data_IF_554637951959
#
_entry.id   IF_554637951959
#
_cell.length_a   1.000
_cell.length_b   1.000
_cell.length_c   1.000
_cell.angle_alpha   90.00
_cell.angle_beta   90.00
_cell.angle_gamma   90.00
#
_symmetry.space_group_name_H-M   'P 1'
#
loop_
_entity.id
_entity.type
_entity.pdbx_description
1 polymer ?
#
# COMPACT_ATOMS: atom_id res chain seq x y z
N UNK A 1 50.39 45.97 7.72
CA UNK A 1 51.02 44.67 8.51
C UNK A 1 49.34 44.28 8.66
N UNK A 2 48.90 43.59 8.17
CA UNK A 2 47.97 42.58 8.20
C UNK A 2 48.02 41.36 7.33
N UNK A 3 47.99 40.24 8.21
CA UNK A 3 48.32 38.77 7.96
C UNK A 3 47.11 38.37 7.12
N UNK A 4 47.61 37.63 6.33
CA UNK A 4 46.98 36.88 4.78
C UNK A 4 46.42 35.43 5.55
N UNK A 5 45.24 35.18 6.53
CA UNK A 5 44.64 34.06 6.80
C UNK A 5 44.35 33.00 5.26
N UNK A 6 45.05 32.28 5.00
CA UNK A 6 44.83 31.59 4.06
C UNK A 6 43.43 30.45 4.22
N UNK A 7 42.68 30.39 4.22
CA UNK A 7 41.07 29.50 4.45
C UNK A 7 41.18 27.99 3.77
N UNK A 8 41.94 27.39 4.83
CA UNK A 8 42.18 25.45 3.79
C UNK A 8 40.94 24.65 3.38
N UNK A 9 40.47 24.81 2.41
CA UNK A 9 39.34 23.76 1.93
C UNK A 9 39.02 22.61 3.11
N UNK A 10 37.76 22.56 3.20
CA UNK A 10 37.53 21.74 4.29
C UNK A 10 37.04 20.22 3.54
N UNK A 11 38.24 19.60 3.69
CA UNK A 11 38.15 18.42 3.11
C UNK A 11 36.50 17.88 3.35
N UNK A 12 35.76 17.38 2.00
CA UNK A 12 34.31 16.90 1.69
C UNK A 12 34.93 15.75 2.73
N UNK A 13 33.57 15.46 3.54
CA UNK A 13 33.37 13.55 3.86
C UNK A 13 33.58 12.70 2.70
N UNK A 14 34.27 11.88 2.56
CA UNK A 14 34.51 10.81 1.67
C UNK A 14 33.35 9.63 2.18
N UNK A 15 32.12 10.17 2.11
CA UNK A 15 30.80 9.55 2.45
C UNK A 15 30.46 9.14 1.03
N UNK A 16 31.40 9.13 -0.05
CA UNK A 16 30.79 8.74 -1.73
C UNK A 16 31.07 7.08 -1.39
N UNK A 17 31.52 6.28 -0.59
CA UNK A 17 31.63 4.84 -1.32
C UNK A 17 31.30 4.10 0.33
N UNK A 18 29.69 4.22 -0.16
CA UNK A 18 28.99 2.74 -0.04
C UNK A 18 29.67 1.47 -1.10
N UNK A 19 29.91 0.35 -0.47
CA UNK A 19 30.36 -0.60 -1.46
C UNK A 19 28.73 -0.96 -2.36
N UNK A 20 29.22 -1.46 -3.64
CA UNK A 20 28.09 -1.48 -4.62
C UNK A 20 27.44 -3.01 -4.21
N UNK A 21 27.46 -3.97 -3.42
CA UNK A 21 27.66 -4.79 -2.74
C UNK A 21 25.79 -4.13 -1.80
N UNK A 22 26.18 -3.39 -1.29
CA UNK A 22 25.30 -2.23 -0.21
C UNK A 22 23.90 -1.74 -0.57
N UNK A 23 25.04 -1.14 -1.63
CA UNK A 23 23.52 -0.07 -2.67
C UNK A 23 22.87 -1.07 -3.78
N UNK A 24 23.58 -2.06 -3.71
CA UNK A 24 22.17 -3.56 -4.46
C UNK A 24 21.23 -4.35 -4.06
N UNK A 25 21.49 -3.59 -2.35
CA UNK A 25 20.32 -4.28 -1.45
C UNK A 25 19.16 -2.69 -0.39
N UNK A 26 20.24 -1.70 -1.03
CA UNK A 26 19.50 -0.52 -0.47
C UNK A 26 18.47 0.10 -1.65
N UNK A 27 19.23 0.03 -3.18
CA UNK A 27 18.46 0.60 -4.21
C UNK A 27 17.18 0.06 -4.38
N UNK A 28 17.06 -1.27 -4.43
CA UNK A 28 15.51 -2.62 -4.99
C UNK A 28 14.99 -2.17 -3.54
N UNK A 29 15.08 -2.08 -2.34
CA UNK A 29 14.67 -1.90 -0.75
C UNK A 29 13.91 -0.44 -0.39
N UNK A 30 14.46 0.27 -1.56
CA UNK A 30 14.43 1.66 -1.35
C UNK A 30 12.69 2.19 -2.24
N UNK A 31 12.63 0.79 -3.38
CA UNK A 31 11.72 1.04 -4.07
C UNK A 31 10.31 1.14 -3.30
N UNK A 32 9.90 1.53 -2.79
CA UNK A 32 8.35 1.79 -2.47
C UNK A 32 7.62 0.58 -2.94
N UNK A 33 7.50 -0.31 -1.91
CA UNK A 33 6.66 -1.96 -2.18
C UNK A 33 5.43 -1.27 -3.72
N UNK A 34 5.67 -1.62 -4.52
CA UNK A 34 4.22 -0.72 -5.55
C UNK A 34 2.68 -1.68 -5.16
N UNK A 35 3.15 -1.72 -4.12
CA UNK A 35 1.64 -2.90 -3.54
C UNK A 35 1.98 -2.55 -1.99
N UNK A 36 1.54 -1.51 -1.57
CA UNK A 36 1.30 -1.14 0.30
C UNK A 36 -0.06 -0.46 0.05
N UNK A 37 -1.32 -0.65 0.47
CA UNK A 37 -2.29 -0.42 1.12
C UNK A 37 -2.64 0.84 1.27
N UNK A 38 -2.41 1.73 1.04
CA UNK A 38 -2.95 3.03 1.34
C UNK A 38 -3.89 3.60 -0.12
N UNK A 39 -5.23 3.72 0.43
CA UNK A 39 -6.18 3.64 -1.15
C UNK A 39 -6.06 5.78 -1.05
N UNK A 40 -4.92 6.10 -0.88
CA UNK A 40 -4.65 7.61 -0.77
C UNK A 40 -3.66 7.49 -2.32
N UNK A 41 -3.89 7.74 -3.78
CA UNK A 41 -2.52 8.19 -4.70
C UNK A 41 -2.17 9.27 -3.88
N UNK A 42 -1.28 8.66 -3.52
CA UNK A 42 -0.01 9.58 -3.41
C UNK A 42 0.23 10.70 -4.50
N UNK A 43 -0.36 11.81 -4.67
CA UNK A 43 -0.10 12.90 -5.64
C UNK A 43 1.37 12.57 -6.41
N UNK A 44 1.05 12.21 -7.07
CA UNK A 44 2.07 11.61 -8.34
C UNK A 44 3.16 12.25 -8.86
N UNK A 45 3.94 12.52 -7.55
CA UNK A 45 5.64 13.84 -7.58
C UNK A 45 6.86 12.36 -9.03
N UNK A 46 5.78 11.66 -10.47
CA UNK A 46 6.57 10.57 -10.69
C UNK A 46 6.52 9.84 -10.35
N UNK A 47 6.42 8.17 -10.39
CA UNK A 47 6.86 6.83 -9.73
C UNK A 47 7.84 6.33 -9.85
N UNK A 48 8.51 7.03 -11.29
CA UNK A 48 9.26 6.15 -11.72
C UNK A 48 10.76 7.32 -11.39
N UNK A 49 10.16 8.73 -9.93
CA UNK A 49 11.61 9.12 -9.80
C UNK A 49 11.85 8.24 -8.12
N UNK A 50 11.45 7.39 -7.49
CA UNK A 50 12.28 7.51 -6.47
C UNK A 50 13.69 6.34 -6.64
N UNK A 51 13.87 5.55 -7.50
CA UNK A 51 14.88 4.49 -7.97
C UNK A 51 16.23 5.70 -8.34
N UNK A 52 15.46 6.82 -9.09
CA UNK A 52 16.19 7.60 -9.39
C UNK A 52 16.60 8.85 -8.79
N UNK A 53 15.82 9.33 -7.51
CA UNK A 53 16.23 10.22 -6.69
C UNK A 53 17.81 9.65 -5.73
N UNK A 54 17.77 8.27 -5.53
CA UNK A 54 18.90 7.82 -5.37
C UNK A 54 20.04 7.82 -6.18
N UNK A 55 19.60 7.73 -7.25
CA UNK A 55 20.43 7.58 -8.81
C UNK A 55 21.35 9.57 -8.51
N UNK A 56 20.58 10.63 -7.92
CA UNK A 56 21.11 11.65 -8.02
C UNK A 56 21.87 11.54 -6.97
N UNK A 57 22.26 11.11 -5.66
CA UNK A 57 23.21 11.39 -4.75
C UNK A 57 24.51 11.37 -5.06
N UNK A 58 25.17 10.59 -6.38
CA UNK A 58 26.00 10.41 -6.73
C UNK A 58 26.12 9.82 -7.83
N UNK A 59 27.59 10.13 -8.87
CA UNK A 59 27.70 9.33 -10.06
C UNK A 59 27.90 7.82 -9.73
N UNK A 60 28.53 7.53 -8.64
CA UNK A 60 28.51 5.82 -8.28
C UNK A 60 27.39 5.55 -7.90
N UNK A 61 26.20 6.00 -7.22
CA UNK A 61 25.03 5.15 -7.29
C UNK A 61 24.45 5.56 -8.15
N UNK A 62 24.17 6.10 -8.94
CA UNK A 62 23.52 5.92 -10.33
C UNK A 62 24.06 4.96 -11.30
N UNK A 63 25.74 4.55 -11.31
CA UNK A 63 25.98 3.83 -12.45
C UNK A 63 25.64 2.63 -11.65
N UNK A 64 25.36 2.00 -10.53
CA UNK A 64 24.81 0.90 -10.19
C UNK A 64 23.36 0.64 -10.13
N UNK A 65 22.60 1.85 -9.81
CA UNK A 65 20.76 2.22 -9.65
C UNK A 65 20.61 1.51 -11.61
N UNK A 66 21.92 2.30 -12.71
CA UNK A 66 21.16 1.73 -14.14
C UNK A 66 21.84 0.66 -14.28
N UNK A 67 22.35 -0.21 -13.60
CA UNK A 67 23.06 -1.64 -13.79
C UNK A 67 22.23 -2.52 -12.51
N UNK A 68 21.09 -1.95 -12.50
CA UNK A 68 20.10 -3.41 -11.95
C UNK A 68 18.76 -3.43 -12.98
N UNK A 69 18.99 -4.83 -13.73
CA UNK A 69 17.67 -4.92 -14.46
C UNK A 69 16.22 -4.72 -13.89
N UNK A 70 16.36 -5.22 -12.79
CA UNK A 70 14.58 -5.05 -11.81
C UNK A 70 14.04 -3.75 -11.70
N UNK A 71 14.74 -2.78 -11.71
CA UNK A 71 14.43 -1.54 -11.60
C UNK A 71 13.88 -0.96 -12.86
N UNK A 72 14.18 -1.32 -14.47
CA UNK A 72 13.75 -0.86 -15.54
C UNK A 72 12.34 -2.01 -15.74
N UNK A 73 12.08 -2.83 -15.06
CA UNK A 73 10.88 -4.06 -15.61
C UNK A 73 9.37 -3.61 -14.73
N UNK A 74 9.09 -2.41 -14.21
CA UNK A 74 8.07 -1.62 -14.28
C UNK A 74 7.53 -0.79 -15.21
N UNK A 75 6.49 -0.41 -15.78
CA UNK A 75 6.25 1.01 -16.42
C UNK A 75 4.77 1.63 -15.46
N UNK A 76 4.75 2.80 -16.05
CA UNK A 76 3.62 3.58 -15.50
C UNK A 76 3.15 4.47 -16.28
N UNK A 77 2.19 3.96 -16.86
CA UNK A 77 1.47 4.91 -17.89
C UNK A 77 0.13 5.77 -17.09
N UNK A 78 0.93 7.11 -16.95
CA UNK A 78 -0.59 7.84 -16.42
C UNK A 78 -0.77 9.60 -17.22
N UNK A 79 -1.88 9.97 -17.79
CA UNK A 79 -2.54 10.86 -17.97
C UNK A 79 -3.35 10.49 -19.64
N UNK A 80 -3.45 12.05 -19.99
CA UNK A 80 -3.93 11.69 -21.38
C UNK A 80 -3.06 11.55 -22.84
N UNK A 81 -3.29 11.15 -23.67
CA UNK A 81 -2.79 10.79 -25.09
C UNK A 81 -1.63 11.14 -24.88
N UNK A 82 -1.21 12.56 -25.25
CA UNK A 82 0.20 13.33 -25.71
C UNK A 82 0.81 13.53 -24.28
N UNK A 83 0.36 13.29 -23.10
CA UNK A 83 1.33 12.72 -22.20
C UNK A 83 2.00 11.04 -22.21
N UNK A 84 1.01 10.13 -22.49
CA UNK A 84 1.65 9.01 -22.69
C UNK A 84 2.22 8.99 -23.61
N UNK A 85 2.31 9.17 -24.85
CA UNK A 85 3.30 9.63 -25.74
C UNK A 85 4.64 10.07 -25.59
N UNK A 86 4.82 11.11 -24.84
CA UNK A 86 6.04 11.94 -24.44
C UNK A 86 6.56 10.69 -23.04
N UNK A 87 6.05 10.20 -22.47
CA UNK A 87 6.49 9.04 -22.07
C UNK A 87 6.67 8.34 -22.05
N UNK A 88 5.80 7.20 -23.02
CA UNK A 88 5.79 5.79 -23.09
C UNK A 88 7.47 5.97 -24.30
N UNK A 89 7.98 6.32 -24.90
CA UNK A 89 9.81 6.27 -25.23
C UNK A 89 10.40 6.23 -24.32
N UNK A 90 10.56 6.93 -23.48
CA UNK A 90 11.44 6.68 -22.62
C UNK A 90 11.36 5.82 -21.49
N UNK A 91 10.26 5.13 -21.48
CA UNK A 91 9.65 4.23 -20.71
C UNK A 91 10.08 2.64 -21.44
N UNK A 92 10.33 2.78 -22.48
CA UNK A 92 10.21 1.43 -23.74
C UNK A 92 11.69 1.65 -23.74
N UNK A 93 12.21 2.75 -24.06
CA UNK A 93 14.01 2.61 -23.66
C UNK A 93 14.66 2.09 -22.32
N UNK A 94 13.79 2.58 -21.09
CA UNK A 94 14.03 2.01 -19.94
C UNK A 94 13.90 0.43 -19.87
N UNK A 95 12.72 0.09 -19.94
CA UNK A 95 12.36 -1.37 -19.77
C UNK A 95 13.13 -2.70 -21.46
N UNK A 96 13.63 -1.71 -22.08
CA UNK A 96 14.63 -2.55 -23.11
C UNK A 96 15.83 -2.98 -22.02
N UNK A 97 16.46 -2.07 -20.78
CA UNK A 97 17.21 -2.65 -20.00
C UNK A 97 17.05 -4.22 -19.29
N UNK A 98 15.78 -4.08 -19.30
CA UNK A 98 15.31 -5.30 -18.33
C UNK A 98 14.42 -6.32 -19.60
N UNK A 99 14.80 -6.43 -20.93
CA UNK A 99 14.29 -7.22 -21.43
C UNK A 99 14.09 -8.62 -21.64
N UNK A 100 14.68 -9.43 -20.81
CA UNK A 100 15.30 -10.51 -20.63
C UNK A 100 14.15 -11.08 -18.99
N UNK A 101 13.63 -9.78 -18.28
CA UNK A 101 12.61 -9.91 -17.10
C UNK A 101 11.42 -9.67 -17.54
N UNK A 102 10.40 -10.48 -16.53
CA UNK A 102 9.15 -10.43 -16.77
C UNK A 102 8.65 -8.55 -16.65
N UNK A 103 7.83 -8.09 -17.79
CA UNK A 103 7.43 -6.75 -17.17
C UNK A 103 6.07 -6.34 -16.61
N UNK A 104 5.67 -5.54 -15.71
CA UNK A 104 4.82 -4.99 -14.66
C UNK A 104 4.34 -3.63 -15.56
N UNK A 105 2.86 -3.65 -15.60
CA UNK A 105 2.88 -2.20 -16.45
C UNK A 105 1.48 -1.76 -15.50
N UNK A 106 1.30 -0.42 -14.70
CA UNK A 106 0.33 0.07 -14.00
C UNK A 106 0.07 0.90 -14.89
N UNK A 107 -1.50 1.05 -15.17
CA UNK A 107 -2.19 1.83 -16.36
C UNK A 107 -3.34 2.47 -14.69
N UNK A 108 -3.51 4.17 -15.23
CA UNK A 108 -3.74 4.72 -14.54
C UNK A 108 -4.84 5.69 -15.24
N UNK A 109 -5.98 5.30 -15.65
CA UNK A 109 -6.97 5.44 -17.14
C UNK A 109 -8.20 6.57 -16.43
N UNK A 110 -7.36 7.89 -15.90
CA UNK A 110 -8.13 9.01 -15.77
C UNK A 110 -9.38 9.77 -16.79
N UNK A 111 -8.88 9.23 -18.06
CA UNK A 111 -9.87 9.43 -19.34
C UNK A 111 -10.30 8.24 -19.92
N UNK A 112 -11.60 8.54 -20.59
CA UNK A 112 -12.47 7.06 -21.52
C UNK A 112 -11.14 7.77 -22.64
N UNK A 113 -11.36 7.97 -23.26
CA UNK A 113 -10.76 8.52 -24.74
C UNK A 113 -9.10 8.25 -24.69
N UNK A 114 -8.33 8.14 -23.35
CA UNK A 114 -7.43 7.40 -23.61
C UNK A 114 -7.46 5.89 -23.82
N UNK A 115 -8.18 5.27 -22.65
CA UNK A 115 -8.72 3.72 -23.28
C UNK A 115 -9.13 3.01 -24.49
N UNK A 116 -9.68 4.44 -25.16
CA UNK A 116 -10.04 3.91 -26.40
C UNK A 116 -8.72 4.06 -27.48
N UNK A 117 -8.19 5.12 -27.44
CA UNK A 117 -6.78 5.51 -27.86
C UNK A 117 -5.89 4.14 -27.61
N UNK A 118 -5.80 3.60 -26.45
CA UNK A 118 -4.96 2.40 -26.54
C UNK A 118 -5.95 1.37 -27.57
N UNK A 119 -6.79 1.11 -27.21
CA UNK A 119 -7.54 0.38 -27.94
C UNK A 119 -8.06 0.33 -29.36
N UNK A 120 -8.23 1.36 -30.04
CA UNK A 120 -8.04 1.69 -31.30
C UNK A 120 -6.24 1.94 -32.28
N UNK A 121 -5.96 2.42 -31.36
CA UNK A 121 -4.17 2.87 -31.89
C UNK A 121 -3.30 1.49 -31.49
N UNK A 122 -3.65 0.62 -32.55
CA UNK A 122 -2.64 -0.82 -31.78
C UNK A 122 -1.17 -0.11 -32.10
N UNK A 123 -0.64 0.92 -32.25
CA UNK A 123 0.55 1.00 -32.04
C UNK A 123 1.36 1.61 -31.02
N UNK A 124 0.22 2.38 -29.87
CA UNK A 124 0.62 2.75 -28.78
C UNK A 124 1.54 1.58 -27.91
N UNK A 125 0.43 0.48 -27.33
CA UNK A 125 1.34 -0.83 -26.76
C UNK A 125 1.72 -2.06 -27.30
N UNK A 126 1.72 -1.88 -29.09
CA UNK A 126 2.59 -3.23 -29.32
C UNK A 126 3.77 -3.39 -29.72
N UNK A 127 3.43 -4.64 -28.78
CA UNK A 127 4.67 -5.49 -28.84
C UNK A 127 5.35 -5.12 -27.32
N UNK A 128 4.92 -4.52 -26.52
CA UNK A 128 4.89 -5.11 -25.15
C UNK A 128 3.86 -6.14 -24.58
N UNK A 129 2.94 -5.85 -25.52
CA UNK A 129 1.46 -6.51 -24.50
C UNK A 129 2.18 -8.01 -24.56
N UNK A 130 2.19 -8.73 -25.29
CA UNK A 130 3.11 -10.06 -24.96
C UNK A 130 4.14 -10.38 -24.14
N UNK A 131 4.70 -9.28 -23.71
CA UNK A 131 5.82 -9.68 -22.79
C UNK A 131 5.47 -9.15 -21.09
N UNK A 132 4.23 -8.62 -21.45
CA UNK A 132 4.08 -8.05 -19.71
C UNK A 132 2.83 -9.41 -19.17
N UNK A 133 3.97 -9.69 -18.02
CA UNK A 133 3.27 -10.59 -17.05
C UNK A 133 2.51 -9.98 -16.21
N UNK A 134 2.70 -8.91 -15.96
CA UNK A 134 1.56 -8.30 -14.58
C UNK A 134 1.06 -7.07 -15.10
N UNK A 135 -0.41 -6.81 -14.47
CA UNK A 135 -0.97 -5.41 -14.98
C UNK A 135 -1.80 -4.69 -13.54
N UNK A 136 -1.59 -3.67 -13.40
CA UNK A 136 -2.58 -2.96 -12.54
C UNK A 136 -3.20 -2.03 -13.23
N UNK A 137 -4.61 -2.18 -13.06
CA UNK A 137 -5.37 -1.11 -14.15
C UNK A 137 -6.14 -0.63 -12.66
N UNK A 138 -6.20 0.96 -12.72
CA UNK A 138 -6.55 1.79 -11.97
C UNK A 138 -7.54 2.61 -12.84
N UNK A 139 -8.95 2.62 -11.81
CA UNK A 139 -9.99 3.85 -12.61
C UNK A 139 -10.13 4.72 -11.56
N UNK A 140 -9.52 5.82 -11.85
CA UNK A 140 -9.94 6.72 -10.50
C UNK A 140 -11.57 7.26 -10.47
N UNK A 141 -11.94 7.18 -9.47
CA UNK A 141 -13.35 7.36 -9.19
C UNK A 141 -13.81 9.03 -9.82
N UNK A 142 -14.46 8.68 -10.77
CA UNK A 142 -15.53 9.38 -11.62
C UNK A 142 -16.89 8.91 -12.06
N UNK A 143 -17.98 8.45 -11.35
CA UNK A 143 -19.34 7.96 -11.61
C UNK A 143 -19.73 8.04 -12.79
N UNK A 144 -19.83 9.01 -13.63
CA UNK A 144 -20.53 9.00 -14.54
C UNK A 144 -19.71 8.45 -15.82
N UNK A 145 -18.28 7.65 -15.48
CA UNK A 145 -17.36 7.28 -16.56
C UNK A 145 -17.31 5.74 -16.69
N UNK A 146 -17.25 5.24 -15.96
CA UNK A 146 -17.28 3.94 -15.95
C UNK A 146 -17.86 2.85 -16.48
N UNK A 147 -19.05 2.76 -16.95
CA UNK A 147 -19.54 2.16 -18.00
C UNK A 147 -18.93 1.63 -19.45
N UNK A 148 -18.74 2.86 -19.95
CA UNK A 148 -18.03 2.38 -21.27
C UNK A 148 -16.39 2.33 -21.11
N UNK A 149 -15.70 2.30 -19.85
CA UNK A 149 -14.44 1.91 -19.94
C UNK A 149 -14.53 0.39 -19.48
N UNK A 150 -15.95 -0.43 -18.57
CA UNK A 150 -15.30 -2.09 -18.41
C UNK A 150 -15.35 -2.71 -19.45
N UNK A 151 -16.27 -2.59 -20.24
CA UNK A 151 -16.54 -3.68 -21.56
C UNK A 151 -15.61 -3.09 -22.93
N UNK A 152 -14.61 -1.84 -22.36
CA UNK A 152 -13.59 -1.40 -23.20
C UNK A 152 -12.09 -2.23 -22.85
N UNK A 153 -11.83 -2.33 -21.33
CA UNK A 153 -10.92 -3.11 -21.29
C UNK A 153 -10.72 -4.23 -20.75
N UNK A 154 -12.00 -4.92 -20.87
CA UNK A 154 -11.95 -6.38 -21.10
C UNK A 154 -12.03 -6.65 -22.93
N UNK A 155 -12.30 -6.57 -23.36
CA UNK A 155 -11.81 -6.54 -24.62
C UNK A 155 -10.14 -5.94 -25.22
N UNK A 156 -9.76 -5.02 -24.29
CA UNK A 156 -8.32 -4.70 -24.63
C UNK A 156 -7.03 -5.87 -23.98
N UNK A 157 -7.73 -6.23 -22.38
CA UNK A 157 -6.86 -6.76 -21.31
C UNK A 157 -6.56 -8.41 -22.89
N UNK A 158 -7.13 -8.73 -23.78
CA UNK A 158 -7.07 -10.23 -24.05
C UNK A 158 -6.14 -9.99 -24.76
N UNK A 159 -4.99 -8.85 -25.35
CA UNK A 159 -3.90 -8.52 -25.83
C UNK A 159 -2.78 -9.06 -25.00
N UNK A 160 -2.51 -8.93 -23.58
CA UNK A 160 -1.94 -9.68 -22.57
C UNK A 160 -1.68 -11.24 -22.02
N UNK A 161 -1.39 -11.57 -23.44
CA UNK A 161 -1.36 -12.97 -23.52
C UNK A 161 -0.65 -14.31 -22.39
N UNK A 162 0.23 -13.24 -21.77
CA UNK A 162 1.02 -14.04 -21.15
C UNK A 162 1.19 -13.20 -19.27
N UNK A 163 -0.41 -12.47 -19.37
CA UNK A 163 -0.87 -12.51 -17.82
C UNK A 163 -1.13 -13.53 -16.93
N UNK A 164 0.07 -13.27 -15.84
CA UNK A 164 0.29 -14.06 -14.78
C UNK A 164 -0.49 -13.32 -13.32
N UNK A 165 -0.09 -12.03 -13.12
CA UNK A 165 -0.69 -11.23 -12.11
C UNK A 165 -1.53 -10.22 -12.62
N UNK A 166 -2.58 -10.01 -12.04
CA UNK A 166 -3.34 -8.80 -12.27
C UNK A 166 -4.02 -7.70 -10.93
N UNK A 167 -3.92 -6.79 -11.45
CA UNK A 167 -4.93 -5.86 -10.12
C UNK A 167 -5.56 -4.88 -10.51
N UNK A 168 -7.17 -5.28 -10.55
CA UNK A 168 -7.66 -4.10 -10.93
C UNK A 168 -8.69 -3.58 -9.36
N UNK A 169 -8.18 -2.24 -9.88
CA UNK A 169 -8.91 -1.42 -9.10
C UNK A 169 -10.00 -0.76 -8.68
N UNK A 170 -9.97 0.24 -7.98
CA UNK A 170 -11.63 0.50 -7.61
C UNK A 170 -12.52 0.67 -8.90
N UNK A 171 -14.19 0.72 -8.54
CA UNK A 171 -15.09 0.15 -9.80
C UNK A 171 -15.06 -0.74 -11.16
N UNK A 172 -13.62 -1.45 -10.82
CA UNK A 172 -13.77 -2.36 -12.42
C UNK A 172 -14.75 -3.68 -12.99
N UNK A 173 -15.68 -2.77 -13.29
CA UNK A 173 -16.65 -4.27 -13.50
C UNK A 173 -16.59 -5.24 -13.92
N UNK A 174 -16.73 -6.77 -13.54
CA UNK A 174 -16.54 -8.30 -14.15
C UNK A 174 -17.44 -8.58 -14.93
N UNK A 175 -18.46 -7.93 -14.91
CA UNK A 175 -19.60 -8.32 -16.00
C UNK A 175 -19.49 -8.63 -17.44
N UNK A 176 -17.90 -7.38 -17.82
CA UNK A 176 -17.23 -7.29 -19.08
C UNK A 176 -16.53 -7.92 -19.40
N UNK A 177 -16.36 -8.72 -18.49
CA UNK A 177 -14.97 -9.62 -18.57
C UNK A 177 -14.94 -10.54 -19.77
N UNK A 178 -13.71 -11.13 -19.92
CA UNK A 178 -14.07 -11.77 -21.28
C UNK A 178 -13.99 -13.51 -20.58
N UNK A 179 -14.71 -14.27 -21.75
CA UNK A 179 -14.62 -15.61 -21.50
C UNK A 179 -13.36 -16.12 -20.18
N UNK A 180 -13.42 -16.93 -19.32
CA UNK A 180 -12.68 -17.54 -17.99
C UNK A 180 -11.49 -17.68 -18.72
N UNK A 181 -11.22 -18.31 -20.07
CA UNK A 181 -10.45 -18.80 -20.73
C UNK A 181 -9.37 -17.76 -20.88
N UNK A 182 -9.15 -16.67 -20.61
CA UNK A 182 -8.41 -15.99 -21.15
C UNK A 182 -7.35 -15.70 -19.79
N UNK A 183 -8.45 -15.72 -18.80
CA UNK A 183 -7.38 -15.86 -17.08
C UNK A 183 -7.07 -17.32 -16.43
N UNK A 184 -6.74 -18.20 -17.30
CA UNK A 184 -6.24 -19.21 -16.82
C UNK A 184 -4.90 -19.33 -16.62
N UNK A 185 -4.22 -18.79 -16.76
CA UNK A 185 -2.67 -18.08 -16.90
C UNK A 185 -2.92 -17.41 -15.54
N UNK A 186 -3.75 -16.95 -14.88
CA UNK A 186 -3.14 -15.96 -13.37
C UNK A 186 -2.87 -16.95 -12.41
N UNK A 187 -1.87 -16.46 -11.80
CA UNK A 187 -1.25 -16.85 -10.60
C UNK A 187 -2.02 -16.16 -9.47
N UNK A 188 -1.81 -14.76 -9.81
CA UNK A 188 -2.54 -13.66 -8.73
C UNK A 188 -3.05 -12.52 -9.21
N UNK A 189 -4.34 -12.84 -7.84
CA UNK A 189 -5.39 -11.63 -8.62
C UNK A 189 -5.46 -10.79 -7.52
N UNK A 190 -5.44 -9.43 -7.93
CA UNK A 190 -5.99 -8.51 -6.68
C UNK A 190 -6.90 -7.63 -7.20
N UNK A 191 -8.33 -7.42 -6.69
CA UNK A 191 -9.46 -6.78 -7.12
C UNK A 191 -9.60 -6.16 -5.43
N UNK A 192 -9.77 -4.83 -6.12
CA UNK A 192 -10.80 -3.69 -5.15
C UNK A 192 -12.09 -3.35 -5.82
N UNK A 193 -13.24 -3.60 -4.49
CA UNK A 193 -14.24 -3.02 -5.19
C UNK A 193 -15.00 -1.82 -4.39
N UNK A 194 -15.88 -1.05 -4.57
CA UNK A 194 -16.52 -0.26 -3.61
C UNK A 194 -18.10 0.02 -4.49
N UNK A 195 -18.06 -0.99 -4.89
CA UNK A 195 -19.86 -1.03 -4.89
C UNK A 195 -20.07 -2.63 -5.34
N UNK A 196 -21.66 -2.36 -4.44
CA UNK A 196 -21.57 -3.83 -3.74
C UNK A 196 -22.28 -4.70 -4.76
N UNK A 197 -22.71 -4.41 -6.18
CA UNK A 197 -23.63 -5.56 -6.96
C UNK A 197 -22.34 -6.20 -7.75
N UNK A 198 -21.13 -6.22 -7.40
CA UNK A 198 -19.87 -7.18 -8.71
C UNK A 198 -19.54 -8.16 -8.19
N UNK A 199 -19.44 -8.08 -6.49
CA UNK A 199 -18.75 -9.44 -5.92
C UNK A 199 -19.25 -10.81 -7.00
N UNK A 200 -20.38 -10.77 -6.99
CA UNK A 200 -21.01 -11.69 -7.77
C UNK A 200 -20.29 -12.96 -8.80
N UNK A 201 -19.42 -11.71 -9.58
CA UNK A 201 -19.32 -12.06 -10.78
C UNK A 201 -17.72 -12.37 -10.98
N UNK A 202 -17.68 -12.58 -9.36
CA UNK A 202 -15.75 -12.90 -8.81
C UNK A 202 -16.13 -14.27 -8.79
N UNK A 203 -17.12 -14.73 -8.16
CA UNK A 203 -16.64 -16.08 -7.36
C UNK A 203 -17.28 -16.84 -8.73
N UNK A 204 -18.18 -16.54 -9.69
CA UNK A 204 -18.43 -17.42 -10.54
C UNK A 204 -17.18 -17.66 -11.93
N UNK A 205 -15.66 -16.93 -11.73
CA UNK A 205 -14.99 -17.30 -12.13
C UNK A 205 -13.80 -18.16 -12.17
N UNK A 206 -13.76 -19.28 -12.60
CA UNK A 206 -13.32 -20.60 -12.51
C UNK A 206 -11.70 -20.23 -13.26
N UNK A 207 -10.61 -20.09 -11.86
CA UNK A 207 -9.33 -19.62 -12.12
C UNK A 207 -8.60 -21.06 -11.23
N UNK A 208 -8.22 -22.19 -12.38
CA UNK A 208 -7.19 -23.08 -11.51
C UNK A 208 -6.06 -23.10 -11.02
N UNK A 209 -5.84 -21.70 -11.93
CA UNK A 209 -4.23 -21.63 -11.63
C UNK A 209 -3.67 -20.42 -10.16
N UNK A 210 -4.81 -20.30 -10.17
CA UNK A 210 -4.58 -19.24 -9.02
C UNK A 210 -4.18 -19.31 -7.95
N UNK A 211 -3.03 -18.75 -7.35
CA UNK A 211 -2.18 -18.87 -5.97
C UNK A 211 -2.54 -18.16 -4.87
N UNK A 212 -2.96 -17.06 -5.26
CA UNK A 212 -2.76 -15.71 -4.53
C UNK A 212 -4.54 -14.85 -5.03
N UNK A 213 -5.14 -14.99 -4.14
CA UNK A 213 -6.33 -13.70 -4.04
C UNK A 213 -6.47 -13.03 -3.21
N UNK A 214 -6.39 -11.26 -3.48
CA UNK A 214 -6.37 -10.41 -2.95
C UNK A 214 -8.05 -9.86 -3.18
N UNK A 215 -9.19 -9.56 -1.71
CA UNK A 215 -10.12 -9.42 -2.44
C UNK A 215 -10.76 -8.13 -1.38
N UNK A 216 -10.59 -7.02 -1.82
CA UNK A 216 -11.23 -5.51 -1.31
C UNK A 216 -12.26 -4.82 -1.34
N UNK A 217 -13.29 -4.93 -0.63
CA UNK A 217 -14.43 -4.77 -0.89
C UNK A 217 -15.09 -4.16 0.38
N UNK A 218 -15.52 -2.60 0.40
CA UNK A 218 -15.92 -1.62 0.92
C UNK A 218 -17.73 -1.79 1.58
N UNK A 219 -18.20 -3.07 1.50
CA UNK A 219 -19.26 -3.45 1.99
C UNK A 219 -19.44 -5.16 2.43
N UNK A 220 -20.38 -5.20 2.72
CA UNK A 220 -20.93 -6.97 2.98
C UNK A 220 -20.49 -7.87 1.50
N UNK A 221 -20.13 -8.80 2.21
CA UNK A 221 -19.85 -10.40 1.46
C UNK A 221 -20.38 -11.54 1.53
N UNK A 222 -21.01 -11.65 0.58
CA UNK A 222 -21.82 -13.19 0.70
C UNK A 222 -21.02 -14.06 0.24
N UNK A 223 -20.86 -15.20 1.06
CA UNK A 223 -19.49 -15.82 0.20
C UNK A 223 -20.21 -17.42 0.29
N UNK A 224 -20.41 -18.00 -0.76
CA UNK A 224 -20.93 -19.80 -0.89
C UNK A 224 -19.19 -20.15 -1.14
N UNK A 225 -19.00 -20.65 -0.02
CA UNK A 225 -17.43 -21.32 0.47
C UNK A 225 -17.28 -22.26 -0.16
N UNK A 226 -18.08 -23.40 -0.55
CA UNK A 226 -17.70 -24.61 -1.60
C UNK A 226 -17.85 -24.27 -2.86
N UNK A 227 -18.64 -23.30 -3.14
CA UNK A 227 -18.76 -22.94 -4.60
C UNK A 227 -16.79 -22.26 -5.23
N UNK A 228 -16.82 -21.13 -4.15
CA UNK A 228 -15.54 -20.30 -3.79
C UNK A 228 -14.06 -21.09 -3.76
N UNK A 229 -13.96 -22.14 -3.07
CA UNK A 229 -13.01 -23.15 -2.90
C UNK A 229 -13.18 -24.27 -4.18
N UNK A 230 -14.14 -23.95 -5.16
CA UNK A 230 -14.22 -25.00 -6.72
C UNK A 230 -13.68 -24.17 -7.15
N UNK A 231 -13.98 -23.12 -7.16
CA UNK A 231 -13.44 -22.08 -8.91
C UNK A 231 -12.00 -22.12 -8.25
N UNK A 232 -11.60 -22.03 -6.84
CA UNK A 232 -9.84 -21.51 -6.79
C UNK A 232 -9.00 -22.86 -6.08
N UNK A 233 -8.75 -24.42 -6.74
CA UNK A 233 -8.66 -24.97 -6.28
C UNK A 233 -7.37 -25.53 -5.93
N UNK A 234 -6.46 -24.03 -6.03
CA UNK A 234 -5.06 -23.78 -6.21
C UNK A 234 -4.21 -23.27 -5.22
N UNK A 235 -5.28 -22.49 -4.48
CA UNK A 235 -5.40 -21.00 -3.38
C UNK A 235 -4.50 -21.71 -2.76
N UNK A 236 -2.97 -20.74 -1.87
CA UNK A 236 -2.13 -20.72 -1.02
C UNK A 236 -2.02 -20.15 -0.50
N UNK A 237 -2.44 -18.47 -0.98
CA UNK A 237 -2.62 -17.30 -0.33
C UNK A 237 -4.37 -16.47 -0.73
N UNK A 238 -5.02 -16.25 0.43
CA UNK A 238 -6.25 -15.55 0.35
C UNK A 238 -6.28 -14.68 1.45
N UNK A 239 -6.39 -13.44 1.06
CA UNK A 239 -6.88 -12.08 1.86
C UNK A 239 -8.15 -11.56 1.48
N UNK A 240 -8.80 -11.62 2.44
CA UNK A 240 -10.48 -10.35 2.21
C UNK A 240 -10.41 -9.59 2.58
N UNK A 241 -10.55 -8.51 2.75
CA UNK A 241 -11.17 -7.28 3.23
C UNK A 241 -12.90 -6.88 2.79
N UNK A 242 -13.50 -6.58 3.69
CA UNK A 242 -14.90 -6.80 3.71
C UNK A 242 -15.06 -5.99 5.22
N UNK A 243 -16.34 -5.23 5.08
CA UNK A 243 -16.89 -4.61 5.82
C UNK A 243 -17.54 -5.90 6.83
N UNK A 244 -18.52 -6.66 6.16
CA UNK A 244 -19.07 -8.17 6.79
C UNK A 244 -18.59 -8.98 5.85
N UNK A 245 -18.54 -10.02 6.16
CA UNK A 245 -18.54 -11.52 5.37
C UNK A 245 -19.23 -12.34 6.24
N UNK A 246 -20.67 -12.73 5.22
CA UNK A 246 -21.34 -13.44 5.57
C UNK A 246 -21.37 -15.07 4.71
N UNK A 247 -21.10 -15.67 5.78
CA UNK A 247 -20.92 -17.38 5.05
C UNK A 247 -22.25 -17.79 5.03
N UNK A 248 -23.04 -17.98 4.26
CA UNK A 248 -24.18 -18.42 3.95
C UNK A 248 -24.13 -20.66 3.46
N UNK A 249 -23.57 -20.87 4.35
CA UNK A 249 -23.69 -22.50 3.96
C UNK A 249 -23.70 -23.25 5.15
N UNK A 250 -24.86 -24.05 5.11
CA UNK A 250 -24.90 -25.05 6.09
C UNK A 250 -23.49 -26.38 5.81
N UNK A 251 -22.90 -26.38 4.86
CA UNK A 251 -21.96 -27.06 4.43
C UNK A 251 -20.39 -26.62 4.83
N UNK A 252 -19.87 -27.52 5.41
CA UNK A 252 -18.34 -27.31 5.95
C UNK A 252 -17.81 -27.39 4.39
N UNK A 253 -17.13 -26.72 4.30
CA UNK A 253 -15.80 -26.77 2.86
C UNK A 253 -14.76 -26.48 3.56
N UNK A 254 -13.72 -27.85 2.76
CA UNK A 254 -12.24 -27.43 2.97
C UNK A 254 -11.91 -27.23 2.21
N UNK A 255 -10.60 -26.03 2.20
CA UNK A 255 -9.31 -26.06 1.06
C UNK A 255 -8.26 -26.60 1.75
N UNK A 256 -7.77 -27.73 1.06
CA UNK A 256 -6.17 -28.05 1.24
C UNK A 256 -5.12 -27.92 1.19
N UNK A 257 -4.93 -26.72 0.33
CA UNK A 257 -3.96 -26.08 -0.04
C UNK A 257 -3.60 -24.62 0.55
N UNK A 258 -4.72 -24.07 1.06
CA UNK A 258 -4.68 -22.67 1.47
C UNK A 258 -3.68 -22.54 2.91
N UNK A 259 -2.41 -22.28 2.61
CA UNK A 259 -1.66 -21.89 3.51
C UNK A 259 -1.44 -20.38 4.36
N UNK A 260 -1.63 -19.28 3.56
CA UNK A 260 -1.47 -18.03 4.45
C UNK A 260 -3.21 -17.31 4.00
N UNK A 261 -3.80 -17.03 5.22
CA UNK A 261 -5.57 -16.28 5.11
C UNK A 261 -4.85 -15.33 6.07
N UNK A 262 -5.42 -14.09 5.26
CA UNK A 262 -5.43 -12.79 5.73
C UNK A 262 -7.57 -12.79 5.50
N UNK A 263 -7.76 -11.90 7.09
CA UNK A 263 -9.09 -11.44 6.99
C UNK A 263 -9.23 -10.63 7.78
N UNK A 264 -9.45 -9.23 7.28
CA UNK A 264 -9.99 -7.91 7.32
C UNK A 264 -11.09 -7.75 7.18
N UNK A 265 -12.17 -7.84 8.43
CA UNK A 265 -13.63 -7.92 8.63
C UNK A 265 -13.52 -6.42 9.73
N UNK A 266 -14.70 -5.85 9.26
CA UNK A 266 -14.70 -4.54 10.22
C UNK A 266 -15.57 -4.83 10.94
N UNK A 267 -16.49 -5.45 10.94
CA UNK A 267 -17.51 -5.54 11.80
C UNK A 267 -17.85 -6.92 11.99
N UNK A 268 -17.30 -8.11 11.65
CA UNK A 268 -17.77 -9.57 11.99
C UNK A 268 -17.75 -10.27 13.47
N UNK A 269 -17.13 -9.13 14.25
CA UNK A 269 -17.18 -9.96 15.67
C UNK A 269 -18.04 -9.19 16.18
N UNK A 270 -19.74 -8.44 16.12
CA UNK A 270 -20.52 -8.12 16.64
C UNK A 270 -21.81 -9.04 16.48
N UNK A 271 -21.75 -10.14 14.66
CA UNK A 271 -22.47 -11.35 14.70
C UNK A 271 -22.39 -12.36 15.14
N UNK A 272 -23.35 -12.77 14.90
CA UNK A 272 -23.43 -14.40 15.39
C UNK A 272 -22.96 -15.10 15.08
N UNK A 273 -21.97 -16.05 16.05
CA UNK A 273 -21.27 -16.45 15.58
C UNK A 273 -21.48 -18.05 14.96
N UNK A 274 -22.24 -18.09 14.40
CA UNK A 274 -22.73 -19.12 13.52
C UNK A 274 -22.40 -18.61 12.04
N UNK A 275 -22.12 -17.31 11.87
CA UNK A 275 -21.73 -17.19 10.29
C UNK A 275 -20.05 -16.43 10.24
N UNK A 276 -19.27 -16.72 10.97
CA UNK A 276 -17.94 -16.88 11.24
C UNK A 276 -17.65 -17.58 9.92
N UNK A 277 -16.66 -17.12 9.18
CA UNK A 277 -15.79 -18.13 8.47
C UNK A 277 -15.56 -19.35 8.62
N UNK A 278 -14.84 -19.19 10.23
CA UNK A 278 -13.82 -20.24 10.56
C UNK A 278 -15.01 -21.62 11.19
N UNK A 279 -16.25 -21.02 11.50
CA UNK A 279 -17.27 -22.11 11.76
C UNK A 279 -17.79 -22.94 10.33
N UNK A 280 -17.89 -22.17 9.48
CA UNK A 280 -17.69 -23.25 8.09
C UNK A 280 -16.64 -23.74 6.85
N UNK A 281 -15.47 -23.29 7.44
CA UNK A 281 -14.41 -23.80 6.65
C UNK A 281 -13.28 -24.36 7.70
N UNK A 282 -12.92 -25.47 7.10
CA UNK A 282 -11.66 -26.32 7.28
C UNK A 282 -10.38 -25.72 6.37
N UNK A 283 -9.38 -25.68 6.92
CA UNK A 283 -8.04 -25.30 6.49
C UNK A 283 -6.97 -25.84 6.73
N UNK A 284 -6.64 -27.57 6.57
CA UNK A 284 -6.15 -27.85 7.10
C UNK A 284 -4.18 -27.72 7.01
N UNK A 285 -3.96 -27.30 6.06
CA UNK A 285 -2.34 -26.74 5.50
C UNK A 285 -2.28 -24.88 6.11
N UNK A 286 -3.45 -24.78 7.09
CA UNK A 286 -3.26 -23.08 7.19
C UNK A 286 -1.68 -23.02 8.02
N UNK A 287 -0.70 -22.43 7.49
CA UNK A 287 0.19 -21.56 8.48
C UNK A 287 0.59 -20.42 8.97
N UNK A 288 0.03 -19.65 7.96
CA UNK A 288 0.07 -17.92 8.48
C UNK A 288 -1.53 -17.55 8.51
N UNK A 289 -1.70 -16.68 9.76
CA UNK A 289 -3.21 -16.23 9.81
C UNK A 289 -3.03 -14.57 9.89
N UNK A 290 -3.66 -14.07 9.49
CA UNK A 290 -3.53 -12.85 9.16
C UNK A 290 -5.41 -12.07 10.13
N UNK A 291 -5.50 -11.87 10.98
CA UNK A 291 -6.75 -11.28 11.15
C UNK A 291 -6.79 -9.64 11.46
N UNK A 292 -7.79 -8.81 11.31
CA UNK A 292 -7.97 -7.71 11.73
C UNK A 292 -8.89 -7.15 13.18
N UNK A 293 -8.62 -6.79 13.76
CA UNK A 293 -9.15 -6.61 15.19
C UNK A 293 -9.57 -4.95 15.28
N UNK A 294 -10.66 -4.58 15.08
CA UNK A 294 -10.80 -3.17 15.43
C UNK A 294 -11.23 -2.64 16.74
N UNK A 295 -11.48 -3.59 17.94
CA UNK A 295 -11.83 -3.47 19.28
C UNK A 295 -11.37 -4.33 20.38
N UNK A 296 -11.44 -4.15 21.22
CA UNK A 296 -11.01 -5.32 22.49
C UNK A 296 -12.08 -6.95 22.28
N UNK A 297 -13.06 -6.55 21.84
CA UNK A 297 -14.29 -7.52 21.84
C UNK A 297 -13.86 -8.45 20.92
N UNK A 298 -13.43 -7.94 19.52
CA UNK A 298 -12.79 -8.71 18.59
C UNK A 298 -11.66 -9.72 19.10
N UNK A 299 -10.60 -8.82 19.63
CA UNK A 299 -9.35 -9.86 19.87
C UNK A 299 -9.65 -10.98 21.07
N UNK A 300 -10.78 -10.97 21.96
CA UNK A 300 -11.50 -11.71 23.00
C UNK A 300 -11.58 -12.88 22.03
N UNK A 301 -12.28 -12.80 20.98
CA UNK A 301 -12.85 -14.41 20.19
C UNK A 301 -11.51 -14.92 19.08
N UNK A 302 -10.36 -13.84 19.14
CA UNK A 302 -9.18 -14.56 18.83
C UNK A 302 -8.69 -16.34 19.23
N UNK A 303 -9.12 -15.86 20.44
CA UNK A 303 -8.61 -17.02 21.72
C UNK A 303 -9.70 -18.26 21.18
N UNK A 304 -11.16 -18.36 21.25
CA UNK A 304 -11.74 -19.01 20.51
C UNK A 304 -11.29 -19.92 19.44
N UNK A 305 -11.54 -18.90 18.11
CA UNK A 305 -11.29 -18.87 16.85
C UNK A 305 -9.58 -20.01 17.19
N UNK A 306 -8.16 -19.95 17.59
CA UNK A 306 -7.04 -20.43 17.67
C UNK A 306 -7.50 -22.07 18.62
N UNK A 307 -8.08 -22.20 19.41
CA UNK A 307 -8.37 -23.59 19.81
C UNK A 307 -9.35 -24.04 18.57
N UNK A 308 -10.11 -23.56 18.24
CA UNK A 308 -10.86 -24.02 17.04
C UNK A 308 -9.82 -24.97 15.84
N UNK A 309 -8.94 -23.66 15.43
CA UNK A 309 -7.89 -24.52 14.04
C UNK A 309 -6.96 -25.75 14.98
N UNK A 310 -6.93 -25.26 16.42
CA UNK A 310 -5.96 -26.70 17.24
C UNK A 310 -6.99 -28.03 16.92
N UNK A 311 -8.29 -27.83 17.09
CA UNK A 311 -9.11 -28.89 17.02
C UNK A 311 -9.32 -29.35 15.79
N UNK A 312 -8.58 -29.05 14.73
CA UNK A 312 -8.83 -29.36 13.37
C UNK A 312 -6.79 -29.54 13.24
N UNK A 313 -6.32 -30.17 14.20
CA UNK A 313 -5.05 -30.08 14.49
C UNK A 313 -4.33 -29.09 13.27
N UNK A 314 -4.75 -28.33 13.11
CA UNK A 314 -3.34 -27.23 12.61
C UNK A 314 -2.59 -26.43 13.75
N UNK A 315 -1.87 -26.30 12.92
CA UNK A 315 -0.34 -25.59 13.60
C UNK A 315 0.11 -24.21 13.36
N UNK A 316 -0.37 -22.68 13.45
CA UNK A 316 0.09 -21.67 13.21
C UNK A 316 1.67 -21.81 13.39
N UNK A 317 2.56 -21.10 12.27
CA UNK A 317 3.61 -20.84 12.01
C UNK A 317 3.84 -19.66 12.46
N UNK A 318 2.96 -18.71 11.87
CA UNK A 318 2.58 -16.95 11.83
C UNK A 318 1.34 -16.78 12.64
N UNK A 319 1.30 -15.53 13.30
CA UNK A 319 0.10 -15.24 13.70
C UNK A 319 -0.06 -13.52 13.85
N UNK A 320 -0.50 -13.01 12.90
CA UNK A 320 -0.91 -11.38 13.09
C UNK A 320 -2.20 -11.07 13.21
N UNK A 321 -1.80 -10.13 14.01
CA UNK A 321 -3.46 -9.00 14.54
C UNK A 321 -3.11 -7.94 14.02
N UNK A 322 -3.72 -7.30 12.99
CA UNK A 322 -4.05 -6.15 12.16
C UNK A 322 -4.88 -4.83 12.80
N UNK A 323 -4.41 -3.64 13.03
CA UNK A 323 -5.51 -3.12 14.08
C UNK A 323 -4.70 -1.50 13.81
N UNK A 324 -5.98 -0.41 13.62
CA UNK A 324 -5.30 0.51 13.03
C UNK A 324 -5.54 1.34 14.84
N UNK A 325 -6.02 0.61 15.78
CA UNK A 325 -6.11 1.41 17.43
C UNK A 325 -5.39 0.56 18.49
N UNK A 326 -4.47 -0.08 18.25
CA UNK A 326 -4.00 -1.48 18.97
C UNK A 326 -3.33 -0.70 20.47
N UNK A 327 -2.14 0.73 19.72
CA UNK A 327 -1.18 0.97 21.11
C UNK A 327 -1.75 1.58 22.39
N UNK A 328 -3.17 1.65 22.73
CA UNK A 328 -3.86 1.95 23.90
C UNK A 328 -4.15 1.16 24.43
N UNK A 329 -4.44 -0.12 23.86
CA UNK A 329 -4.76 -1.46 24.05
C UNK A 329 -4.06 -2.61 24.24
N UNK A 330 -2.74 -2.36 23.49
CA UNK A 330 -1.96 -3.46 23.71
C UNK A 330 -1.09 -3.45 25.22
N UNK A 331 -1.19 -2.53 26.37
CA UNK A 331 -0.33 -3.03 27.26
C UNK A 331 -1.60 -3.52 28.53
N UNK A 332 -2.97 -3.52 27.78
CA UNK A 332 -4.16 -4.02 28.57
C UNK A 332 -3.95 -5.46 28.10
N UNK A 333 -3.68 -6.11 27.07
CA UNK A 333 -3.97 -7.50 26.30
C UNK A 333 -2.35 -8.27 27.27
N UNK A 334 -1.23 -7.41 27.47
CA UNK A 334 -0.01 -7.64 27.97
C UNK A 334 -0.42 -8.16 29.64
N UNK A 335 -1.18 -7.22 30.00
CA UNK A 335 -1.15 -7.40 31.53
C UNK A 335 -2.69 -8.69 31.41
N UNK A 336 -3.60 -8.89 30.56
CA UNK A 336 -4.29 -9.58 30.62
C UNK A 336 -3.57 -11.45 30.68
N UNK A 337 -2.48 -11.40 30.17
CA UNK A 337 -2.13 -12.21 29.81
C UNK A 337 -2.53 -13.03 28.54
N UNK A 338 -3.06 -12.57 27.69
CA UNK A 338 -3.76 -12.41 26.18
C UNK A 338 -2.74 -13.36 25.29
N UNK A 339 -1.49 -12.43 25.39
CA UNK A 339 -0.23 -13.53 24.34
C UNK A 339 0.02 -15.02 24.64
N UNK A 340 0.00 -14.80 26.02
CA UNK A 340 0.17 -16.32 26.53
C UNK A 340 -0.73 -17.07 26.29
N UNK A 341 -1.88 -16.20 25.85
CA UNK A 341 -3.54 -17.16 26.24
C UNK A 341 -3.28 -17.86 24.51
N UNK A 342 -2.73 -17.07 23.45
CA UNK A 342 -2.73 -16.95 21.95
C UNK A 342 -1.76 -17.71 21.79
N UNK A 343 0.15 -17.98 22.41
CA UNK A 343 0.19 -18.66 22.09
C UNK A 343 0.38 -20.20 22.51
N UNK A 344 -0.64 -20.38 23.90
CA UNK A 344 -0.79 -21.64 24.34
C UNK A 344 -2.16 -22.58 23.43
N UNK A 345 -2.98 -21.41 22.85
CA UNK A 345 -3.63 -21.94 22.23
C UNK A 345 -3.54 -22.33 21.03
N UNK A 346 -2.41 -21.88 20.19
CA UNK A 346 -1.92 -22.24 19.03
C UNK A 346 -0.79 -23.72 19.63
N UNK A 347 -0.92 -24.29 20.73
CA UNK A 347 0.15 -25.47 20.84
C UNK A 347 1.35 -25.34 21.17
N UNK A 348 1.99 -26.57 21.37
CA UNK A 348 4.00 -26.22 21.75
C UNK A 348 4.81 -25.89 20.65
N UNK A 349 5.04 -24.63 20.71
CA UNK A 349 6.14 -23.91 20.13
C UNK A 349 5.92 -22.72 20.22
N UNK A 350 6.57 -21.70 20.56
CA UNK A 350 6.49 -19.98 20.40
C UNK A 350 6.22 -19.91 18.71
N UNK A 351 4.75 -18.61 19.00
CA UNK A 351 4.33 -18.40 17.56
C UNK A 351 6.21 -17.32 17.17
N UNK A 352 6.46 -17.26 16.26
CA UNK A 352 8.21 -16.82 15.77
C UNK A 352 8.27 -15.13 16.25
N UNK A 353 7.19 -14.32 15.93
CA UNK A 353 6.93 -12.82 16.08
C UNK A 353 5.02 -12.98 16.20
N UNK A 354 5.12 -11.79 17.77
CA UNK A 354 3.86 -11.01 17.47
C UNK A 354 4.05 -9.61 17.15
N UNK A 355 4.02 -8.88 15.71
CA UNK A 355 3.96 -8.07 15.18
C UNK A 355 2.80 -7.26 15.56
N UNK A 356 2.86 -6.20 15.70
CA UNK A 356 2.05 -4.83 15.94
C UNK A 356 2.95 -3.94 14.38
N UNK A 357 1.99 -4.10 13.58
CA UNK A 357 2.48 -3.08 12.58
C UNK A 357 1.77 -1.84 12.72
N UNK A 358 2.74 -0.66 13.19
CA UNK A 358 2.24 1.24 13.01
C UNK A 358 2.89 1.86 11.83
N UNK A 359 1.90 2.95 11.71
CA UNK A 359 2.71 4.08 11.24
C UNK A 359 3.34 4.68 11.44
N UNK A 360 4.01 4.48 12.76
CA UNK A 360 5.45 4.55 13.74
C UNK A 360 6.88 3.98 12.77
N UNK A 361 6.68 2.87 11.65
CA UNK A 361 7.40 2.50 10.57
C UNK A 361 7.81 3.86 10.13
N UNK A 362 6.81 4.62 9.30
CA UNK A 362 7.26 5.70 8.75
C UNK A 362 7.56 6.85 9.77
N UNK A 363 7.84 7.01 10.59
CA UNK A 363 8.05 7.92 11.83
C UNK A 363 9.76 7.30 11.61
N UNK A 364 10.02 6.08 12.03
CA UNK A 364 11.22 5.64 11.93
C UNK A 364 11.98 5.76 10.72
N UNK A 365 11.81 5.88 9.37
CA UNK A 365 12.25 6.64 8.20
C UNK A 365 12.42 7.86 8.43
N UNK A 366 11.09 8.92 8.87
CA UNK A 366 11.83 9.59 8.78
C UNK A 366 12.86 10.38 10.13
N UNK A 367 13.24 9.72 11.24
CA UNK A 367 13.65 9.38 12.28
C UNK A 367 15.18 9.26 11.55
N UNK A 368 15.65 8.09 10.69
CA UNK A 368 16.48 7.42 10.47
C UNK A 368 17.13 8.84 8.94
N UNK A 369 16.14 9.42 7.92
CA UNK A 369 16.28 10.60 7.66
C UNK A 369 16.74 11.81 8.18
N UNK A 370 16.42 12.15 9.76
CA UNK A 370 16.83 13.04 10.42
C UNK A 370 18.05 12.29 11.33
N UNK A 371 18.25 11.49 11.37
CA UNK A 371 19.73 10.90 11.80
C UNK A 371 20.88 11.03 10.86
N UNK A 372 20.59 11.11 9.54
CA UNK A 372 21.16 11.24 8.50
C UNK A 372 21.92 13.01 8.51
N UNK A 373 22.53 13.12 9.44
CA UNK A 373 23.50 14.55 9.86
C UNK A 373 23.28 15.49 8.00
N UNK A 374 23.57 14.68 7.07
CA UNK A 374 23.86 15.01 5.65
C UNK A 374 22.50 15.39 5.03
N UNK A 375 21.23 14.99 5.34
CA UNK A 375 20.28 16.02 5.05
C UNK A 375 19.66 16.87 5.71
N UNK A 376 20.16 16.93 6.98
CA UNK A 376 19.80 17.72 7.74
C UNK A 376 20.49 19.28 7.70
N UNK A 377 21.45 18.80 7.02
CA UNK A 377 22.89 19.60 6.68
C UNK A 377 22.61 20.37 5.19
N UNK A 378 22.27 19.40 4.33
CA UNK A 378 21.76 19.52 2.90
C UNK A 378 20.15 20.74 3.05
N UNK A 379 19.62 20.39 3.75
CA UNK A 379 18.20 21.11 3.48
C UNK A 379 18.61 22.20 4.72
N UNK A 380 19.34 22.42 5.24
CA UNK A 380 19.58 23.55 6.21
C UNK A 380 20.42 24.54 5.27
N UNK A 381 21.52 23.93 4.57
CA UNK A 381 22.53 24.58 3.78
C UNK A 381 21.95 25.23 2.32
N UNK A 382 20.54 24.36 2.09
CA UNK A 382 19.95 24.78 0.64
C UNK A 382 19.13 26.02 1.11
N UNK A 383 18.04 26.04 1.87
CA UNK A 383 17.26 27.39 2.94
C UNK A 383 17.85 28.20 3.31
N UNK A 384 19.21 27.86 4.17
CA UNK A 384 20.03 28.98 4.86
C UNK A 384 20.81 29.83 3.46
N UNK A 385 21.15 28.71 2.61
CA UNK A 385 21.88 29.47 1.51
C UNK A 385 20.88 30.60 0.52
N UNK A 386 19.85 30.06 -0.09
CA UNK A 386 18.12 31.07 -0.18
C UNK A 386 18.33 32.60 0.84
N UNK A 387 17.99 31.78 2.20
CA UNK A 387 17.96 33.07 2.91
C UNK A 387 19.06 34.24 3.56
N UNK A 388 20.40 33.56 3.47
CA UNK A 388 21.51 34.51 3.23
C UNK A 388 21.94 35.29 2.47
N UNK A 389 21.05 34.58 0.92
CA UNK A 389 21.44 35.56 -0.27
C UNK A 389 20.40 36.66 -0.40
N UNK A 390 19.47 36.18 0.31
CA UNK A 390 17.97 37.22 0.31
C UNK A 390 17.81 38.54 1.65
N UNK A 391 19.02 38.17 2.36
CA UNK A 391 19.32 39.02 3.17
C UNK A 391 18.75 38.75 4.90
N UNK A 392 18.25 37.46 4.93
CA UNK A 392 16.53 37.26 5.59
C UNK A 392 17.00 36.15 6.97
N UNK A 393 18.28 36.05 6.78
CA UNK A 393 18.94 34.70 7.84
C UNK A 393 18.98 35.26 9.08
N UNK A 394 18.61 36.53 9.09
CA UNK A 394 18.51 37.11 10.73
C UNK A 394 16.51 37.23 11.13
N UNK A 395 16.10 37.31 10.72
CA UNK A 395 15.16 36.95 11.31
C UNK A 395 14.22 35.77 11.59
N UNK A 396 14.81 34.21 10.45
CA UNK A 396 14.41 33.20 11.49
C UNK A 396 15.26 32.71 12.54
N UNK A 397 15.84 33.66 13.55
CA UNK A 397 16.67 33.44 14.72
C UNK A 397 15.71 34.23 15.48
N UNK A 398 15.11 35.41 15.51
CA UNK A 398 14.25 36.08 16.15
C UNK A 398 12.39 35.51 16.27
N UNK A 399 12.18 34.71 15.23
CA UNK A 399 10.67 34.44 15.13
C UNK A 399 10.50 33.04 15.13
N UNK A 400 11.51 32.18 15.02
CA UNK A 400 11.17 30.64 14.64
C UNK A 400 9.66 30.66 13.89
N UNK A 401 9.05 31.17 13.78
CA UNK A 401 7.61 31.01 13.01
C UNK A 401 7.75 31.12 11.60
N UNK A 402 7.72 30.46 10.29
CA UNK A 402 7.53 30.91 9.30
C UNK A 402 6.63 31.29 8.32
N UNK A 403 5.40 31.68 9.60
CA UNK A 403 4.23 32.06 8.76
C UNK A 403 4.38 33.35 8.34
N UNK A 404 5.07 34.08 9.17
CA UNK A 404 5.13 35.77 9.05
C UNK A 404 6.41 36.31 8.10
N UNK A 405 6.84 35.22 7.39
CA UNK A 405 7.75 35.78 6.67
C UNK A 405 7.17 35.87 5.05
N UNK A 406 6.00 35.28 4.99
CA UNK A 406 5.39 35.64 3.62
C UNK A 406 4.44 37.09 3.56
N UNK A 407 3.79 37.84 4.60
CA UNK A 407 3.53 38.51 5.06
C UNK A 407 4.44 39.81 4.49
N UNK A 408 5.74 39.70 4.99
CA UNK A 408 6.92 40.81 4.62
C UNK A 408 7.53 40.62 3.17
N UNK A 409 7.42 39.54 2.58
CA UNK A 409 8.21 39.62 1.12
C UNK A 409 6.98 40.35 0.07
N UNK A 410 5.93 41.22 1.04
CA UNK A 410 5.07 41.76 -0.21
C UNK A 410 5.54 43.68 -0.71
N UNK A 411 7.11 43.75 0.05
CA UNK A 411 7.56 45.06 -0.41
C UNK A 411 9.15 45.08 -0.91
N UNK A 412 9.37 44.11 -1.97
CA UNK A 412 10.22 44.44 -2.60
C UNK A 412 11.06 42.99 -3.62
N UNK A 413 11.00 43.08 -5.17
CA UNK A 413 11.86 42.62 -6.06
C UNK A 413 10.90 41.33 -6.11
N UNK A 414 10.75 41.35 -8.13
CA UNK A 414 9.95 40.12 -8.80
C UNK A 414 10.39 39.11 -8.72
N UNK A 415 11.71 38.88 -8.29
CA UNK A 415 12.17 37.80 -8.54
C UNK A 415 12.63 36.73 -6.84
N UNK A 416 12.29 37.75 -5.96
CA UNK A 416 12.07 37.10 -4.36
C UNK A 416 10.44 36.95 -4.28
N UNK A 417 9.99 37.53 -5.15
CA UNK A 417 8.06 36.98 -5.19
C UNK A 417 8.15 35.84 -6.19
N UNK A 418 8.81 35.55 -7.06
CA UNK A 418 8.63 34.11 -7.48
C UNK A 418 9.46 32.86 -6.77
N UNK A 419 10.76 32.99 -6.12
CA UNK A 419 11.01 31.86 -5.26
C UNK A 419 10.34 31.79 -4.51
N UNK A 420 9.80 32.68 -3.93
CA UNK A 420 8.35 32.86 -2.54
C UNK A 420 7.57 31.68 -3.00
N UNK A 421 7.19 32.07 -4.30
CA UNK A 421 5.98 31.42 -5.15
C UNK A 421 5.83 30.30 -5.56
N UNK A 422 7.18 29.87 -5.74
CA UNK A 422 7.77 28.19 -5.94
C UNK A 422 7.92 27.48 -4.31
N UNK A 423 8.41 28.30 -3.36
CA UNK A 423 8.32 27.45 -2.09
C UNK A 423 7.08 27.61 -1.20
N UNK A 424 5.99 28.61 -1.57
CA UNK A 424 4.73 28.30 -1.36
C UNK A 424 4.24 27.44 -1.90
N UNK A 425 4.02 26.50 -3.44
CA UNK A 425 3.86 25.69 -4.12
C UNK A 425 4.15 24.83 -3.25
N UNK A 426 5.56 24.20 -3.20
CA UNK A 426 5.92 23.31 -2.27
C UNK A 426 5.65 23.01 -1.20
N UNK A 427 5.29 24.43 0.02
CA UNK A 427 4.60 24.29 0.94
C UNK A 427 2.84 24.11 1.00
N UNK A 428 2.29 25.05 -0.22
CA UNK A 428 0.76 24.36 -0.11
C UNK A 428 0.82 23.09 -0.22
N UNK A 429 1.55 22.22 -1.16
CA UNK A 429 1.55 20.49 -1.38
C UNK A 429 1.68 19.68 0.06
N UNK A 430 2.38 20.64 0.73
CA UNK A 430 2.74 20.07 1.95
C UNK A 430 1.72 20.14 3.13
N UNK A 431 0.78 21.74 2.95
CA UNK A 431 -0.44 22.08 3.85
C UNK A 431 -1.99 20.86 3.67
N UNK A 432 -1.86 20.42 2.45
CA UNK A 432 -2.70 19.58 2.10
C UNK A 432 -2.49 18.25 3.10
N UNK A 433 -2.00 17.73 3.03
CA UNK A 433 -1.27 16.96 4.19
C UNK A 433 -2.22 17.19 5.56
N UNK A 434 -1.92 18.38 5.97
CA UNK A 434 -2.30 18.82 7.14
C UNK A 434 -4.25 18.94 7.32
N UNK A 435 -4.62 19.50 5.76
CA UNK A 435 -5.97 19.66 5.74
C UNK A 435 -6.74 18.10 6.15
N UNK A 436 -5.95 17.15 5.33
CA UNK A 436 -6.47 15.81 4.96
C UNK A 436 -6.28 14.84 6.66
N UNK A 437 -5.28 15.12 7.66
CA UNK A 437 -5.14 15.46 9.04
C UNK A 437 -6.32 15.66 10.15
N UNK A 438 -6.55 17.29 9.44
CA UNK A 438 -8.03 17.83 10.37
C UNK A 438 -9.27 17.23 9.61
N UNK A 439 -9.49 16.80 8.87
CA UNK A 439 -10.98 16.08 8.30
C UNK A 439 -10.86 14.45 8.89
N UNK A 440 -9.60 13.91 9.02
CA UNK A 440 -9.70 12.93 9.67
C UNK A 440 -9.97 12.82 11.08
N UNK A 441 -9.44 13.96 11.84
CA UNK A 441 -9.91 14.76 13.21
C UNK A 441 -11.28 14.72 13.56
N UNK A 442 -12.25 15.17 12.37
CA UNK A 442 -13.56 15.24 12.39
C UNK A 442 -14.48 14.24 12.62
N UNK A 443 -13.49 12.89 12.17
CA UNK A 443 -14.53 11.77 11.74
C UNK A 443 -14.16 10.81 12.91
N UNK A 444 -13.24 11.09 14.03
CA UNK A 444 -13.00 10.86 15.15
C UNK A 444 -13.84 11.33 16.24
N UNK A 445 -14.66 11.98 16.37
CA UNK A 445 -15.80 12.37 17.34
C UNK A 445 -16.90 11.49 17.84
N UNK A 446 -17.15 10.64 16.53
CA UNK A 446 -18.59 9.73 16.54
C UNK A 446 -17.82 7.97 17.36
N UNK A 447 -16.47 7.59 17.32
CA UNK A 447 -16.01 6.75 17.96
C UNK A 447 -15.68 7.07 18.84
N UNK A 448 -16.11 8.19 19.98
CA UNK A 448 -15.91 8.49 21.08
C UNK A 448 -16.69 8.01 22.07
N UNK A 449 -18.15 7.29 21.89
CA UNK A 449 -18.80 7.21 22.30
C UNK A 449 -19.19 5.43 22.13
N UNK A 450 -18.95 4.16 22.03
CA UNK A 450 -18.61 3.42 21.92
C UNK A 450 -16.95 3.39 23.10
N UNK A 451 -16.09 3.85 22.62
CA UNK A 451 -14.78 3.95 23.39
C UNK A 451 -15.22 4.27 25.42
N UNK A 452 -16.33 4.67 26.05
CA UNK A 452 -16.48 5.16 27.01
C UNK A 452 -17.01 3.84 27.94
N UNK A 453 -17.94 3.37 26.84
CA UNK A 453 -18.86 1.73 27.11
C UNK A 453 -17.43 0.98 27.37
N UNK A 454 -16.63 0.95 26.79
CA UNK A 454 -15.20 -0.24 26.79
C UNK A 454 -14.69 -0.34 27.92
N UNK A 455 -14.43 1.18 28.84
CA UNK A 455 -13.29 1.88 29.69
C UNK A 455 -14.17 1.39 30.91
N UNK A 456 -15.49 1.29 30.84
CA UNK A 456 -16.74 1.02 32.05
C UNK A 456 -16.51 -0.44 32.24
N UNK A 457 -16.70 -1.34 31.42
CA UNK A 457 -16.38 -2.54 31.16
C UNK A 457 -15.29 -3.35 31.82
N UNK A 458 -14.07 -2.56 31.37
CA UNK A 458 -12.64 -3.16 31.85
C UNK A 458 -12.26 -2.54 33.47
N UNK A 459 -12.92 -1.51 33.55
CA UNK A 459 -13.16 -1.23 35.06
C UNK A 459 -13.83 -1.69 36.05
N UNK A 460 -15.21 -2.62 35.60
CA UNK A 460 -15.80 -3.54 36.12
C UNK A 460 -15.13 -4.90 36.43
N UNK A 461 -14.71 -5.32 35.47
CA UNK A 461 -13.66 -6.26 35.55
C UNK A 461 -12.88 -6.78 36.05
N UNK A 462 -12.26 -5.31 36.77
CA UNK A 462 -10.77 -5.32 37.25
C UNK A 462 -11.83 -4.91 39.30
N UNK A 463 -12.52 -4.79 39.09
CA UNK A 463 -13.52 -4.87 40.70
C UNK A 463 -13.79 -5.99 41.01
N UNK A 464 -14.53 -6.73 39.99
CA UNK A 464 -14.66 -8.15 40.76
C UNK A 464 -13.55 -9.41 40.72
N UNK A 465 -12.66 -8.80 40.41
CA UNK A 465 -11.20 -9.87 40.87
C UNK A 465 -10.60 -9.37 42.20
N UNK A 466 -10.67 -8.39 43.04
CA UNK A 466 -10.29 -7.57 44.00
C UNK A 466 -10.90 -8.16 45.10
#
# INVERSE_FOLDING_TARGET
MLADETIQPTRRPKNSSLPTELLLKIIPSSRGLPFMFNCDPIPSVNDVALPFALAGVCRHWRDVAVDIPWLWNGMHIEGNRASVERTLNTQLEATNRAQHLPLFLTLVLRDADFLETCRLDDTLLCGIESKVMGLDLFVPYDAERHERLDQNAAEWMKRFTNLERLYLGEDFAFRDCPDAAMWTQLTHLHVQKSHHEDWKDMLDLTLPRLTSLTYEINYHLDLDLPTFFRSFPNLVELFICADEIIVDSDVIATHPKLERFGLCDVLAFDHDPRFSFFTHALLPSLKDLAIHGSSLKDLRKVVPLLETLKRFNVRLDRFTIMSGDFRREWKVFEGMGFFQKVNAANGPGELSEIKCFDEENEENIFKVLETLKSFKTLMKKRVFGVLKKLGLAHMLQETGDFSKLIEVGAYGEKKAVNELKELKEVLDGMMVVSEIVRELKGNFEIGYMDYANDLEEAAIFRESKA
#
